data_IF_102307291386
#
_entry.id   IF_102307291386
#
_cell.length_a   1.000
_cell.length_b   1.000
_cell.length_c   1.000
_cell.angle_alpha   90.00
_cell.angle_beta   90.00
_cell.angle_gamma   90.00
#
_symmetry.space_group_name_H-M   'P 1'
#
loop_
_entity.id
_entity.type
_entity.pdbx_description
1 polymer ?
#
# COMPACT_ATOMS: atom_id res chain seq x y z
N UNK A 1 29.50 -45.70 -6.41
CA UNK A 1 29.64 -44.50 -6.34
C UNK A 1 28.94 -43.25 -6.31
N UNK A 2 28.08 -43.30 -5.20
CA UNK A 2 27.01 -42.55 -5.30
C UNK A 2 27.33 -41.11 -4.88
N UNK A 3 26.79 -40.44 -6.13
CA UNK A 3 26.67 -39.06 -6.20
C UNK A 3 25.35 -38.36 -5.39
N UNK A 4 26.04 -37.72 -4.18
CA UNK A 4 25.23 -36.76 -3.26
C UNK A 4 24.25 -36.23 -3.86
N UNK A 5 23.17 -36.04 -3.44
CA UNK A 5 21.96 -34.33 -4.05
C UNK A 5 22.94 -33.17 -3.82
N UNK A 6 23.10 -32.31 -4.81
CA UNK A 6 23.60 -31.27 -4.48
C UNK A 6 21.70 -30.36 -3.65
N UNK A 7 22.45 -30.12 -2.79
CA UNK A 7 21.17 -28.99 -1.55
C UNK A 7 21.41 -27.62 -2.46
N UNK A 8 20.10 -27.67 -3.28
CA UNK A 8 19.69 -25.78 -3.23
C UNK A 8 19.88 -25.41 -2.45
N UNK A 9 20.58 -24.79 -1.52
CA UNK A 9 20.18 -23.92 -0.72
C UNK A 9 19.57 -22.53 -0.98
N UNK A 10 18.03 -22.85 -1.06
CA UNK A 10 17.19 -22.20 -1.06
C UNK A 10 16.61 -21.60 0.35
N UNK A 11 17.64 -20.89 0.88
CA UNK A 11 17.46 -20.29 2.08
C UNK A 11 17.20 -19.03 2.05
N UNK A 12 16.09 -18.64 1.51
CA UNK A 12 14.76 -17.50 1.99
C UNK A 12 14.47 -17.43 3.18
N UNK A 13 15.02 -17.12 4.14
CA UNK A 13 14.25 -17.33 5.54
C UNK A 13 13.14 -17.03 5.51
N UNK A 14 12.10 -17.63 5.82
CA UNK A 14 10.79 -17.33 5.23
C UNK A 14 10.14 -16.44 6.40
N UNK A 15 9.93 -14.89 6.18
CA UNK A 15 9.33 -14.17 6.58
C UNK A 15 8.67 -14.14 7.31
N UNK A 16 8.36 -14.53 9.04
CA UNK A 16 6.77 -14.98 9.78
C UNK A 16 5.64 -13.79 9.70
N UNK A 17 4.28 -14.06 9.34
CA UNK A 17 3.19 -13.53 9.51
C UNK A 17 3.64 -12.26 10.29
N UNK A 18 4.35 -12.27 11.56
CA UNK A 18 4.52 -11.32 12.82
C UNK A 18 5.70 -10.51 11.91
N UNK A 19 6.78 -10.74 11.38
CA UNK A 19 7.88 -9.85 11.11
C UNK A 19 7.04 -9.01 9.81
N UNK A 20 6.18 -9.42 8.91
CA UNK A 20 5.63 -9.26 7.84
C UNK A 20 4.47 -7.66 8.33
N UNK A 21 3.60 -8.03 9.18
CA UNK A 21 2.93 -7.48 9.73
C UNK A 21 3.64 -6.05 10.62
N UNK A 22 4.72 -6.37 11.20
CA UNK A 22 6.11 -5.35 11.53
C UNK A 22 6.26 -4.04 10.52
N UNK A 23 6.92 -5.19 9.64
CA UNK A 23 7.47 -4.32 8.51
C UNK A 23 5.93 -2.97 7.65
N UNK A 24 4.51 -3.79 7.73
CA UNK A 24 3.74 -3.50 6.90
C UNK A 24 3.19 -2.42 7.75
N UNK A 25 3.32 -2.13 9.26
CA UNK A 25 2.90 -1.29 9.99
C UNK A 25 4.09 0.09 10.26
N UNK A 26 5.21 -0.49 9.92
CA UNK A 26 6.42 0.56 9.86
C UNK A 26 6.03 1.02 9.05
N UNK A 27 5.89 0.72 7.64
CA UNK A 27 5.52 1.75 6.41
C UNK A 27 4.29 2.28 6.45
N UNK A 28 3.26 2.04 7.07
CA UNK A 28 2.01 2.53 7.43
C UNK A 28 2.82 4.17 8.28
N UNK A 29 3.26 3.69 9.16
CA UNK A 29 3.57 4.82 9.78
C UNK A 29 4.65 5.98 9.72
N UNK A 30 5.33 5.80 8.26
CA UNK A 30 6.08 6.16 7.30
C UNK A 30 5.22 7.09 6.46
N UNK A 31 4.32 6.52 5.72
CA UNK A 31 3.05 7.39 4.93
C UNK A 31 1.76 7.88 5.52
N UNK A 32 1.87 7.89 6.84
CA UNK A 32 1.25 8.61 7.90
C UNK A 32 1.78 10.22 7.70
N UNK A 33 3.25 9.97 8.54
CA UNK A 33 3.89 10.66 8.57
C UNK A 33 4.48 11.90 7.40
N UNK A 34 4.52 11.41 6.28
CA UNK A 34 5.06 12.40 4.81
C UNK A 34 3.48 12.69 4.42
N UNK A 35 2.73 11.55 4.69
CA UNK A 35 0.95 12.67 4.36
C UNK A 35 0.87 13.73 5.27
N UNK A 36 0.77 13.56 6.95
CA UNK A 36 0.57 14.87 7.41
C UNK A 36 1.58 15.45 7.33
N UNK A 37 2.39 15.81 7.26
CA UNK A 37 3.93 16.69 6.93
C UNK A 37 3.21 17.55 5.65
N UNK A 38 3.02 17.00 4.29
CA UNK A 38 2.65 17.58 3.43
C UNK A 38 1.34 18.42 3.40
N UNK A 39 0.40 17.81 4.06
CA UNK A 39 -1.10 18.55 4.84
C UNK A 39 -0.93 19.78 5.24
N UNK A 40 -0.09 19.89 6.39
CA UNK A 40 -0.12 20.50 7.38
C UNK A 40 0.82 21.78 6.30
N UNK A 41 2.22 21.39 5.50
CA UNK A 41 2.75 22.58 4.87
C UNK A 41 2.38 23.29 3.61
N UNK A 42 0.89 22.54 3.33
CA UNK A 42 -0.53 23.21 2.42
C UNK A 42 -1.28 23.57 3.13
N UNK A 43 -0.98 23.97 4.30
CA UNK A 43 -2.59 24.66 5.07
C UNK A 43 -3.41 23.88 5.57
N UNK A 44 -3.45 22.79 5.62
CA UNK A 44 -4.78 22.37 5.94
C UNK A 44 -4.77 22.36 7.64
N UNK A 45 -5.78 22.47 8.12
CA UNK A 45 -6.39 22.42 9.36
C UNK A 45 -5.91 21.47 10.36
N UNK A 46 -5.15 21.37 11.89
CA UNK A 46 -5.08 20.20 12.81
C UNK A 46 -6.24 18.65 12.50
N UNK A 47 -7.48 19.48 12.50
CA UNK A 47 -8.29 18.26 12.19
C UNK A 47 -8.38 17.50 10.63
N UNK A 48 -8.54 18.26 9.55
CA UNK A 48 -7.99 18.06 8.67
C UNK A 48 -6.51 17.25 8.47
N UNK A 49 -5.53 17.49 8.78
CA UNK A 49 -3.85 16.74 8.73
C UNK A 49 -4.77 15.73 9.94
N UNK A 50 -4.94 15.83 10.25
CA UNK A 50 -5.24 14.84 11.70
C UNK A 50 -6.18 13.06 10.82
N UNK A 51 -7.33 13.65 10.06
CA UNK A 51 -7.80 12.65 8.98
C UNK A 51 -6.86 12.06 7.91
N UNK A 52 -5.80 12.68 7.18
CA UNK A 52 -4.51 12.91 6.69
C UNK A 52 -3.99 11.30 7.68
N UNK A 53 -3.62 11.80 8.72
CA UNK A 53 -2.39 10.99 9.20
C UNK A 53 -3.01 9.42 9.64
N UNK A 54 -4.48 9.78 9.84
CA UNK A 54 -5.14 7.99 10.38
C UNK A 54 -5.32 7.38 9.40
N UNK A 55 -5.45 8.28 7.92
CA UNK A 55 -5.92 7.42 6.73
C UNK A 55 -4.27 6.89 6.50
N UNK A 56 -3.31 7.35 6.43
CA UNK A 56 -1.75 7.04 6.51
C UNK A 56 -1.65 6.06 6.97
N UNK A 57 -2.05 5.90 8.61
CA UNK A 57 -1.69 4.95 9.57
C UNK A 57 -2.45 3.22 8.79
N UNK A 58 -3.79 3.80 8.68
CA UNK A 58 -4.47 2.62 7.83
C UNK A 58 -4.46 1.88 6.16
N UNK A 59 -3.78 2.90 5.93
CA UNK A 59 -3.44 2.39 4.28
C UNK A 59 -2.71 1.53 3.71
N UNK A 60 -2.15 0.23 4.83
CA UNK A 60 -1.93 -1.12 4.60
C UNK A 60 -2.93 -2.03 5.18
N UNK A 61 -4.00 -1.67 6.17
CA UNK A 61 -4.86 -2.75 6.90
C UNK A 61 -5.37 -4.01 6.26
N UNK A 62 -5.66 -3.70 4.80
CA UNK A 62 -5.40 -4.59 4.30
C UNK A 62 -5.04 -5.47 3.84
N UNK A 63 -3.67 -5.32 3.61
CA UNK A 63 -2.61 -6.57 3.40
C UNK A 63 -2.44 -7.17 4.66
N UNK A 64 -2.42 -6.46 5.94
CA UNK A 64 -2.58 -6.92 7.59
C UNK A 64 -3.21 -7.68 7.36
N UNK A 65 -4.65 -8.02 7.36
CA UNK A 65 -5.64 -8.75 7.06
C UNK A 65 -5.43 -9.50 6.36
N UNK A 66 -5.20 -9.83 5.12
CA UNK A 66 -4.80 -10.78 4.58
C UNK A 66 -3.46 -11.85 5.02
N UNK A 67 -2.88 -11.03 5.69
CA UNK A 67 -1.67 -11.87 6.00
C UNK A 67 -2.31 -12.78 7.12
N UNK A 68 -2.96 -11.86 8.14
CA UNK A 68 -3.21 -12.69 9.07
C UNK A 68 -4.65 -13.65 8.91
N UNK A 69 -5.41 -14.13 7.80
CA UNK A 69 -6.12 -14.94 7.26
C UNK A 69 -6.05 -16.21 6.61
N UNK A 70 -4.53 -15.97 6.62
CA UNK A 70 -3.70 -16.79 5.75
C UNK A 70 -2.87 -17.94 7.09
N UNK A 71 -3.59 -19.11 6.54
CA UNK A 71 -3.02 -20.36 7.89
C UNK A 71 -1.75 -20.19 7.41
N UNK A 72 -1.40 -20.41 9.11
CA UNK A 72 0.58 -20.17 9.09
C UNK A 72 1.19 -21.73 8.78
N UNK A 73 1.51 -21.74 7.29
CA UNK A 73 1.90 -23.20 6.61
C UNK A 73 0.71 -24.02 6.01
N UNK A 74 0.97 -24.37 4.57
CA UNK A 74 0.76 -25.69 4.38
C UNK A 74 1.95 -26.10 4.63
N UNK A 75 1.95 -28.01 4.94
CA UNK A 75 2.93 -28.88 5.09
C UNK A 75 3.42 -28.89 3.83
N UNK A 76 4.80 -28.95 3.51
CA UNK A 76 5.48 -28.84 2.09
C UNK A 76 4.76 -30.44 1.55
N UNK A 77 3.99 -30.00 0.62
CA UNK A 77 3.13 -30.98 -0.30
C UNK A 77 4.02 -30.75 -1.52
N UNK A 78 5.31 -31.56 -1.77
CA UNK A 78 6.10 -30.91 -3.04
C UNK A 78 5.30 -32.04 -4.07
N UNK A 79 4.48 -30.99 -4.83
CA UNK A 79 3.97 -31.32 -6.58
C UNK A 79 3.86 -30.22 -6.72
N UNK A 80 4.27 -28.98 -7.37
CA UNK A 80 4.40 -28.07 -8.31
C UNK A 80 5.73 -28.31 -9.44
N UNK A 81 5.23 -28.74 -10.39
CA UNK A 81 6.52 -28.53 -11.84
C UNK A 81 6.95 -27.00 -11.92
N UNK A 82 8.26 -27.13 -12.15
CA UNK A 82 8.77 -25.59 -12.77
C UNK A 82 8.03 -25.68 -13.76
N UNK A 83 7.70 -24.44 -13.78
CA UNK A 83 7.15 -23.96 -15.26
C UNK A 83 8.22 -22.53 -14.92
N UNK A 84 9.67 -22.63 -15.69
CA UNK A 84 10.31 -21.37 -15.77
C UNK A 84 10.08 -21.13 -17.03
N UNK A 85 9.37 -20.12 -16.89
CA UNK A 85 8.86 -19.43 -18.46
C UNK A 85 7.53 -18.48 -17.99
N UNK A 86 7.72 -17.08 -17.98
CA UNK A 86 6.27 -15.74 -17.31
C UNK A 86 6.09 -16.19 -16.22
N UNK A 87 6.91 -16.01 -15.52
CA UNK A 87 6.58 -15.69 -13.89
C UNK A 87 6.43 -14.04 -13.78
N UNK A 88 6.78 -13.71 -14.19
CA UNK A 88 7.16 -11.79 -14.58
C UNK A 88 6.20 -11.19 -15.03
N UNK A 89 5.22 -11.44 -15.88
CA UNK A 89 4.45 -10.92 -16.26
C UNK A 89 2.96 -11.23 -15.52
N UNK A 90 2.95 -12.83 -15.22
CA UNK A 90 1.33 -13.68 -14.02
C UNK A 90 1.74 -13.20 -13.16
N UNK A 91 2.95 -12.71 -12.09
CA UNK A 91 2.82 -12.21 -11.28
C UNK A 91 2.58 -10.78 -11.23
N UNK A 92 2.87 -9.58 -12.52
CA UNK A 92 2.88 -8.49 -12.12
C UNK A 92 0.72 -8.44 -11.88
N UNK A 93 0.22 -9.24 -12.91
CA UNK A 93 -1.25 -8.68 -13.24
C UNK A 93 -1.65 -9.45 -12.23
N UNK A 94 -1.64 -10.35 -11.38
CA UNK A 94 -2.03 -11.32 -10.08
C UNK A 94 -1.62 -10.29 -8.95
N UNK A 95 -0.29 -9.78 -8.33
CA UNK A 95 -0.09 -8.80 -7.71
C UNK A 95 -1.08 -7.24 -8.01
N UNK A 96 -1.67 -7.18 -8.93
CA UNK A 96 -2.09 -5.27 -9.51
C UNK A 96 -3.76 -6.01 -9.02
N UNK A 97 -4.28 -7.25 -9.30
CA UNK A 97 -5.63 -7.54 -8.60
C UNK A 97 -5.83 -7.66 -7.34
N UNK A 98 -4.41 -8.36 -6.29
CA UNK A 98 -4.39 -8.64 -5.23
C UNK A 98 -4.17 -7.21 -4.78
N UNK A 99 -3.31 -6.11 -5.11
CA UNK A 99 -3.42 -4.71 -4.53
C UNK A 99 -4.41 -4.09 -4.80
N UNK A 100 -5.37 -3.71 -6.13
CA UNK A 100 -6.68 -3.40 -5.28
C UNK A 100 -7.40 -4.38 -4.32
N UNK A 101 -6.99 -5.37 -4.31
CA UNK A 101 -7.90 -6.30 -3.28
C UNK A 101 -7.36 -5.79 -1.97
N UNK A 102 -6.25 -5.35 -1.70
CA UNK A 102 -6.08 -4.93 -0.01
C UNK A 102 -6.62 -3.40 0.19
N UNK A 103 -6.40 -2.19 -0.92
CA UNK A 103 -7.01 -1.27 -0.48
C UNK A 103 -8.44 -1.56 -0.14
N UNK A 104 -9.37 -1.89 -1.41
CA UNK A 104 -10.91 -2.66 -0.94
C UNK A 104 -11.06 -3.08 0.19
N UNK A 105 -10.07 -3.94 0.92
CA UNK A 105 -10.73 -5.10 2.23
C UNK A 105 -9.83 -4.06 3.28
N UNK A 106 -9.02 -3.13 3.02
CA UNK A 106 -8.84 -2.18 4.11
C UNK A 106 -10.53 -1.24 4.44
N UNK A 107 -10.34 -0.64 3.27
CA UNK A 107 -11.67 0.15 3.00
C UNK A 107 -12.67 -0.20 4.16
N UNK A 108 -13.02 -1.58 3.17
CA UNK A 108 -14.66 -2.18 3.80
C UNK A 108 -13.95 -2.77 5.10
N UNK A 109 -13.28 -2.65 5.93
CA UNK A 109 -12.77 -3.55 7.56
C UNK A 109 -13.20 -2.12 8.20
N UNK A 110 -12.49 -0.77 7.42
CA UNK A 110 -12.67 0.42 8.45
C UNK A 110 -14.33 0.61 8.33
N UNK A 111 -14.75 0.75 7.25
CA UNK A 111 -16.34 1.11 7.17
C UNK A 111 -16.98 0.17 8.32
N UNK A 112 -16.99 -1.11 8.16
CA UNK A 112 -18.06 -1.99 9.19
C UNK A 112 -17.38 -1.73 10.95
N UNK A 113 -16.15 -1.02 10.89
CA UNK A 113 -15.43 -0.55 12.02
C UNK A 113 -16.26 0.91 12.40
N UNK A 114 -16.83 1.28 11.62
CA UNK A 114 -17.26 2.74 11.95
C UNK A 114 -16.66 4.26 11.78
N UNK A 115 -15.36 3.95 11.31
CA UNK A 115 -14.40 4.99 10.66
C UNK A 115 -15.06 6.19 9.98
N UNK A 116 -14.66 7.28 9.97
CA UNK A 116 -15.04 8.57 9.29
C UNK A 116 -14.68 7.85 7.48
N UNK A 117 -15.93 8.49 6.61
CA UNK A 117 -15.85 8.22 5.00
C UNK A 117 -14.55 8.82 4.71
N UNK A 118 -14.02 10.33 5.05
CA UNK A 118 -13.13 10.19 4.11
C UNK A 118 -11.67 9.47 4.80
N UNK A 119 -11.81 8.56 5.48
CA UNK A 119 -11.10 7.46 6.35
C UNK A 119 -11.13 6.50 5.33
N UNK A 120 -12.20 5.80 5.30
CA UNK A 120 -12.49 4.68 4.20
C UNK A 120 -12.12 4.90 3.06
N UNK A 121 -13.00 6.43 2.50
CA UNK A 121 -12.44 6.60 0.80
C UNK A 121 -10.69 6.79 0.63
N UNK A 122 -9.79 7.13 1.11
CA UNK A 122 -8.96 7.31 1.58
C UNK A 122 -7.93 6.00 1.21
N UNK A 123 -8.50 5.21 1.86
CA UNK A 123 -7.61 4.01 2.43
C UNK A 123 -8.51 3.00 1.29
N UNK A 124 -9.26 2.79 0.19
CA UNK A 124 -9.78 2.31 -0.67
C UNK A 124 -9.37 2.78 -2.01
N UNK A 125 -9.35 4.18 -2.35
CA UNK A 125 -8.75 4.93 -3.35
C UNK A 125 -7.82 4.92 -3.81
N UNK A 126 -6.72 4.82 -2.58
CA UNK A 126 -5.40 5.43 -2.29
C UNK A 126 -4.20 5.05 -3.65
N UNK A 127 -4.90 4.22 -4.19
CA UNK A 127 -4.06 4.05 -5.54
C UNK A 127 -4.63 4.59 -7.01
N UNK A 128 -5.85 4.17 -7.09
CA UNK A 128 -7.12 4.72 -7.88
C UNK A 128 -7.89 5.86 -7.73
N UNK A 129 -7.09 7.11 -7.28
CA UNK A 129 -8.05 7.95 -6.74
C UNK A 129 -9.56 8.40 -7.19
N UNK A 130 -8.91 8.98 -9.40
CA UNK A 130 -10.05 9.20 -10.27
C UNK A 130 -11.41 8.28 -9.96
N UNK A 131 -11.22 7.24 -9.14
CA UNK A 131 -12.46 6.19 -8.95
C UNK A 131 -13.33 6.64 -7.54
N UNK A 132 -12.96 7.66 -6.93
CA UNK A 132 -13.26 7.62 -5.53
C UNK A 132 -15.13 8.74 -5.60
N UNK A 133 -14.75 9.84 -6.78
CA UNK A 133 -15.32 10.99 -6.97
C UNK A 133 -15.03 11.82 -6.09
N UNK A 134 -13.69 11.69 -5.23
CA UNK A 134 -13.70 13.66 -4.15
C UNK A 134 -13.15 14.16 -5.28
N UNK A 135 -13.53 15.54 -5.11
CA UNK A 135 -13.32 16.89 -5.61
C UNK A 135 -12.37 17.77 -4.72
N UNK A 136 -12.34 17.46 -3.68
CA UNK A 136 -12.08 18.51 -2.48
C UNK A 136 -10.31 18.51 -2.01
N UNK A 137 -9.50 19.21 -2.59
CA UNK A 137 -8.34 19.25 -2.23
C UNK A 137 -7.63 18.88 -0.35
N UNK A 138 -8.92 19.23 0.42
CA UNK A 138 -8.70 19.36 1.57
C UNK A 138 -8.16 17.37 1.96
N UNK A 139 -9.19 17.06 1.24
CA UNK A 139 -9.64 15.47 1.49
C UNK A 139 -8.33 14.77 1.80
N UNK A 140 -8.36 13.56 2.56
CA UNK A 140 -7.16 12.98 3.15
C UNK A 140 -6.53 11.96 1.81
N UNK A 141 -7.36 11.70 0.79
CA UNK A 141 -6.89 10.95 -0.14
C UNK A 141 -5.64 11.65 -1.07
N UNK A 142 -5.92 12.88 -0.81
CA UNK A 142 -4.64 13.55 -1.91
C UNK A 142 -3.39 13.03 -1.47
N UNK A 143 -3.24 13.70 0.35
CA UNK A 143 -1.87 13.32 0.73
C UNK A 143 -1.67 11.81 0.89
N UNK A 144 -2.37 11.07 0.85
CA UNK A 144 -1.98 9.76 1.40
C UNK A 144 -1.67 8.95 -0.17
N UNK A 145 -2.68 9.53 -1.46
CA UNK A 145 -2.18 9.31 -2.93
C UNK A 145 -0.35 9.50 -3.34
N UNK A 146 -0.16 11.12 -2.80
CA UNK A 146 1.26 11.34 -3.09
C UNK A 146 1.84 10.69 -1.95
N UNK A 147 2.36 10.46 -0.78
CA UNK A 147 2.78 10.14 -0.05
C UNK A 147 2.95 8.38 -0.46
N UNK A 148 2.37 7.33 -0.69
CA UNK A 148 2.27 6.38 -0.97
C UNK A 148 2.91 5.85 -2.47
N UNK A 149 2.59 7.13 -3.65
CA UNK A 149 3.49 7.01 -4.52
C UNK A 149 5.13 7.38 -4.58
N UNK A 150 5.68 8.28 -3.04
CA UNK A 150 6.96 7.97 -2.93
C UNK A 150 7.59 6.79 -1.98
N UNK A 151 6.70 5.84 -1.59
CA UNK A 151 7.53 4.90 -1.20
C UNK A 151 7.91 3.54 -2.05
N UNK A 152 9.36 3.60 -1.74
CA UNK A 152 9.78 2.15 -2.87
C UNK A 152 8.88 1.26 -2.68
N UNK A 153 8.77 0.09 -3.49
CA UNK A 153 8.28 -1.06 -3.74
C UNK A 153 9.05 -2.49 -2.65
N UNK A 154 8.01 -3.40 -2.13
CA UNK A 154 8.95 -4.22 -1.96
C UNK A 154 8.23 -5.87 -1.93
N UNK A 155 8.61 -6.66 -1.39
CA UNK A 155 8.22 -7.47 -1.65
C UNK A 155 6.36 -7.90 -0.83
N UNK A 156 6.13 -6.79 0.00
CA UNK A 156 4.76 -7.21 0.47
C UNK A 156 4.17 -5.58 0.08
N UNK A 157 4.17 -4.42 -0.68
CA UNK A 157 3.96 -3.52 -0.68
C UNK A 157 4.13 -3.10 -2.35
N UNK A 158 2.98 -2.65 -3.00
CA UNK A 158 3.18 -2.35 -4.32
C UNK A 158 3.57 -0.96 -4.73
N UNK A 159 4.25 -0.98 -5.84
CA UNK A 159 4.08 0.53 -6.08
C UNK A 159 2.79 1.23 -6.59
N UNK A 160 2.60 2.32 -5.80
CA UNK A 160 1.96 3.34 -6.59
C UNK A 160 2.61 4.02 -7.91
N UNK A 161 1.11 4.43 -8.93
CA UNK A 161 1.77 5.59 -9.58
C UNK A 161 1.24 6.41 -9.49
N UNK A 162 1.68 7.70 -9.35
CA UNK A 162 0.91 8.91 -8.93
C UNK A 162 0.36 9.40 -10.32
N UNK A 163 -1.29 9.64 -9.86
CA UNK A 163 -1.70 10.36 -10.92
C UNK A 163 -2.26 11.47 -10.82
N UNK A 164 -1.47 12.12 -11.56
CA UNK A 164 -1.22 13.55 -11.75
C UNK A 164 -2.35 13.94 -12.62
N UNK A 165 -2.91 14.16 -13.31
CA UNK A 165 -4.29 14.09 -13.89
C UNK A 165 -5.23 13.96 -12.95
N UNK A 166 -5.36 13.53 -12.00
CA UNK A 166 -6.82 13.62 -11.21
C UNK A 166 -6.64 14.54 -9.90
N UNK A 167 -4.95 14.53 -9.60
CA UNK A 167 -4.60 15.34 -8.22
C UNK A 167 -5.04 16.94 -8.91
N UNK A 168 -4.50 17.46 -10.83
CA UNK A 168 -4.52 18.48 -11.19
C UNK A 168 -6.32 18.67 -11.04
N UNK A 169 -6.77 18.12 -11.57
CA UNK A 169 -8.51 17.95 -11.53
C UNK A 169 -9.51 18.37 -10.16
N UNK A 170 -8.39 18.60 -9.27
CA UNK A 170 -9.26 19.14 -7.91
C UNK A 170 -8.11 19.81 -7.04
N UNK A 171 -7.19 20.73 -8.27
CA UNK A 171 -6.67 21.93 -8.07
C UNK A 171 -5.05 21.64 -7.58
N UNK A 172 -4.58 20.27 -7.29
CA UNK A 172 -3.01 20.14 -7.17
C UNK A 172 -2.29 20.32 -7.99
N UNK A 173 -0.84 21.49 -8.44
CA UNK A 173 -0.12 21.60 -9.66
C UNK A 173 1.10 20.31 -9.26
N UNK A 174 1.29 20.04 -10.50
CA UNK A 174 2.73 19.55 -10.80
C UNK A 174 3.99 19.80 -10.23
N UNK A 175 4.13 21.49 -10.16
CA UNK A 175 5.30 21.93 -9.24
C UNK A 175 5.25 21.70 -7.90
N UNK A 176 4.01 21.43 -7.14
CA UNK A 176 4.52 21.40 -5.62
C UNK A 176 4.59 19.85 -5.52
N UNK A 177 4.20 18.96 -6.50
CA UNK A 177 4.88 17.95 -6.38
C UNK A 177 6.39 17.47 -6.59
N UNK A 178 7.08 18.32 -7.26
CA UNK A 178 8.47 18.32 -7.34
C UNK A 178 9.28 19.38 -6.59
N UNK A 179 8.20 20.08 -5.37
CA UNK A 179 8.95 20.53 -4.51
C UNK A 179 9.24 20.00 -3.05
N UNK A 180 7.87 18.51 -2.97
CA UNK A 180 7.92 17.77 -2.14
C UNK A 180 8.91 16.75 -2.71
N UNK A 181 9.22 16.65 -3.66
CA UNK A 181 9.96 15.31 -3.90
C UNK A 181 11.50 15.88 -3.62
N UNK A 182 11.84 17.02 -3.82
CA UNK A 182 13.07 17.60 -3.46
C UNK A 182 13.04 18.30 -2.05
N UNK A 183 12.65 18.23 -1.10
CA UNK A 183 12.64 18.33 0.24
C UNK A 183 12.61 16.52 1.03
N UNK A 184 12.64 15.54 0.21
CA UNK A 184 11.91 14.12 1.02
C UNK A 184 13.50 13.80 0.72
#
# INVERSE_FOLDING_TARGET
MLRSPTRCDHQLDAITSRQQIGELSRVSHRVAADAYRMAISAGLSPDQAGLVKHAGMFSLIGQVAKISSLPESPEPTSTAPCLAGSLAETDRQEHQSLAHAHSEIGGFLLGIWGFADEIVDSVRFQETPASSGVTDRAHPLLWLHIARSLQPSSALIETVEFDAQWAESIGFMQTELAEIRSAA
#
